data_IF_195193473647
#
_entry.id   IF_195193473647
#
_cell.length_a   1.000
_cell.length_b   1.000
_cell.length_c   1.000
_cell.angle_alpha   90.00
_cell.angle_beta   90.00
_cell.angle_gamma   90.00
#
_symmetry.space_group_name_H-M   'P 1'
#
loop_
_entity.id
_entity.type
_entity.pdbx_description
1 polymer ?
#
# COMPACT_ATOMS: atom_id res chain seq x y z
N UNK A 1 10.00 8.26 8.85
CA UNK A 1 11.61 8.33 8.56
C UNK A 1 11.68 6.36 8.33
N UNK A 2 10.54 5.51 7.55
CA UNK A 2 11.25 4.32 6.87
C UNK A 2 11.43 4.53 5.83
N UNK A 3 10.69 5.19 4.56
CA UNK A 3 11.14 5.03 3.29
C UNK A 3 12.84 5.50 2.65
N UNK A 4 13.00 6.23 3.25
CA UNK A 4 14.63 7.02 3.05
C UNK A 4 15.42 5.84 3.51
N UNK A 5 15.52 5.33 4.74
CA UNK A 5 16.18 4.29 5.43
C UNK A 5 16.45 3.24 4.66
N UNK A 6 15.29 2.88 4.22
CA UNK A 6 14.90 1.20 3.31
C UNK A 6 15.85 1.79 1.99
N UNK A 7 15.94 2.90 1.23
CA UNK A 7 16.32 3.12 -0.17
C UNK A 7 17.60 3.38 0.31
N UNK A 8 18.12 3.79 1.03
CA UNK A 8 20.15 4.04 1.41
C UNK A 8 20.73 2.50 0.97
N UNK A 9 20.05 1.39 1.17
CA UNK A 9 20.98 -0.41 0.78
C UNK A 9 20.66 -0.41 -0.43
N UNK A 10 19.51 -0.27 -0.88
CA UNK A 10 19.13 -0.73 -2.20
C UNK A 10 19.93 0.42 -3.32
N UNK A 11 20.06 1.61 -3.23
CA UNK A 11 20.70 2.46 -3.91
C UNK A 11 22.72 2.09 -4.07
N UNK A 12 23.00 1.81 -3.39
CA UNK A 12 24.79 1.06 -3.28
C UNK A 12 24.98 -0.06 -4.39
N UNK A 13 23.89 -0.90 -4.69
CA UNK A 13 23.91 -2.18 -6.16
C UNK A 13 22.35 -2.09 -6.51
N UNK A 14 21.79 -1.02 -7.48
CA UNK A 14 20.42 -0.73 -7.47
C UNK A 14 20.25 -2.34 -8.91
N UNK A 15 19.81 -2.99 -8.64
CA UNK A 15 19.11 -4.11 -9.90
C UNK A 15 18.37 -3.15 -10.91
N UNK A 16 17.73 -3.29 -11.71
CA UNK A 16 16.67 -2.94 -12.62
C UNK A 16 15.15 -2.74 -11.79
N UNK A 17 15.15 -4.21 -10.90
CA UNK A 17 13.85 -3.91 -10.28
C UNK A 17 13.75 -2.50 -9.17
N UNK A 18 15.42 -2.46 -8.48
CA UNK A 18 14.95 -1.42 -7.64
C UNK A 18 14.50 -0.11 -8.56
N UNK A 19 14.86 0.22 -9.61
CA UNK A 19 14.16 1.34 -10.24
C UNK A 19 13.00 1.63 -10.42
N UNK A 20 12.44 0.45 -11.39
CA UNK A 20 11.14 0.11 -11.07
C UNK A 20 10.22 0.71 -9.91
N UNK A 21 10.73 -0.09 -8.83
CA UNK A 21 10.16 0.16 -7.72
C UNK A 21 10.41 1.84 -6.92
N UNK A 22 11.23 2.51 -7.48
CA UNK A 22 11.14 3.70 -7.19
C UNK A 22 10.38 4.39 -7.92
N UNK A 23 10.18 4.47 -9.34
CA UNK A 23 9.26 5.03 -10.22
C UNK A 23 7.91 4.75 -9.78
N UNK A 24 7.41 3.66 -9.31
CA UNK A 24 6.31 3.29 -8.56
C UNK A 24 5.83 3.80 -7.60
N UNK A 25 6.95 3.47 -6.51
CA UNK A 25 6.29 4.22 -5.45
C UNK A 25 6.36 5.25 -5.75
N UNK A 26 6.77 6.55 -6.31
CA UNK A 26 7.14 7.95 -6.78
C UNK A 26 5.59 8.05 -7.43
N UNK A 27 5.03 7.34 -8.13
CA UNK A 27 3.88 7.69 -8.67
C UNK A 27 2.81 7.42 -7.89
N UNK A 28 2.45 6.49 -7.10
CA UNK A 28 2.04 5.93 -6.18
C UNK A 28 1.56 6.81 -5.26
N UNK A 29 2.88 7.41 -4.39
CA UNK A 29 2.87 8.39 -3.40
C UNK A 29 1.91 9.51 -3.88
N UNK A 30 2.18 10.00 -5.20
CA UNK A 30 2.47 11.11 -5.62
C UNK A 30 0.34 11.30 -5.80
N UNK A 31 -0.16 9.97 -6.34
CA UNK A 31 -1.13 9.85 -6.71
C UNK A 31 -1.93 9.37 -4.96
N UNK A 32 -1.97 9.54 -4.23
CA UNK A 32 -2.18 9.52 -2.83
C UNK A 32 -2.46 10.76 -2.09
N UNK A 33 -0.88 11.37 -2.28
CA UNK A 33 -1.36 12.78 -1.76
C UNK A 33 -2.23 14.23 -3.07
N UNK A 34 -2.40 13.32 -4.01
CA UNK A 34 -3.13 14.23 -5.02
C UNK A 34 -4.74 13.88 -4.56
N UNK A 35 -4.85 12.45 -4.15
CA UNK A 35 -6.48 11.72 -3.56
C UNK A 35 -6.95 12.26 -2.59
N UNK A 36 -5.96 12.68 -1.77
CA UNK A 36 -6.37 13.75 -0.52
C UNK A 36 -6.50 14.87 -0.47
N UNK A 37 -5.65 15.95 -1.59
CA UNK A 37 -5.92 17.03 -2.20
C UNK A 37 -7.51 17.14 -2.84
N UNK A 38 -7.95 16.32 -3.82
CA UNK A 38 -9.21 16.12 -4.36
C UNK A 38 -10.48 15.76 -3.30
N UNK A 39 -9.94 15.13 -1.80
CA UNK A 39 -11.26 15.09 -1.19
C UNK A 39 -11.64 15.90 -0.45
N UNK A 40 -10.67 17.00 -0.82
CA UNK A 40 -11.02 18.05 0.23
C UNK A 40 -12.11 19.21 -0.67
N UNK A 41 -12.15 18.93 -2.35
CA UNK A 41 -12.83 19.75 -2.98
C UNK A 41 -13.94 19.29 -3.12
N UNK A 42 -14.33 17.64 -2.11
CA UNK A 42 -15.79 17.44 -2.29
C UNK A 42 -16.62 16.85 -3.33
N UNK A 43 -15.51 16.71 -4.50
CA UNK A 43 -16.13 16.39 -6.01
C UNK A 43 -15.94 14.63 -6.13
N UNK A 44 -17.12 13.92 -6.60
CA UNK A 44 -17.80 12.88 -7.12
C UNK A 44 -16.35 12.38 -7.47
N UNK A 45 -15.91 12.48 -8.18
CA UNK A 45 -14.39 12.19 -8.50
C UNK A 45 -13.54 11.89 -7.44
N UNK A 46 -13.20 12.57 -6.94
CA UNK A 46 -12.24 12.59 -5.41
C UNK A 46 -12.42 11.61 -4.65
N UNK A 47 -13.91 11.10 -4.48
CA UNK A 47 -14.19 9.85 -3.98
C UNK A 47 -14.19 8.41 -4.72
N UNK A 48 -14.13 8.26 -5.83
CA UNK A 48 -14.17 6.95 -6.84
C UNK A 48 -12.13 6.99 -6.69
N UNK A 49 -11.45 8.23 -7.06
CA UNK A 49 -10.13 7.86 -6.61
C UNK A 49 -9.24 7.81 -5.56
N UNK A 50 -9.80 8.42 -4.60
CA UNK A 50 -9.61 7.81 -3.06
C UNK A 50 -9.67 6.70 -2.75
N UNK A 51 -11.06 5.70 -3.87
CA UNK A 51 -11.54 4.52 -3.21
C UNK A 51 -10.48 3.69 -4.01
N UNK A 52 -9.80 4.01 -5.06
CA UNK A 52 -8.95 3.54 -5.80
C UNK A 52 -7.67 3.17 -5.15
N UNK A 53 -7.22 4.43 -4.72
CA UNK A 53 -5.97 4.59 -3.30
C UNK A 53 -5.81 3.55 -2.30
N UNK A 54 -7.22 3.48 -1.59
CA UNK A 54 -7.62 2.67 -0.72
C UNK A 54 -7.34 1.06 -0.78
N UNK A 55 -7.98 0.40 -2.04
CA UNK A 55 -8.18 -0.53 -2.82
C UNK A 55 -6.76 -1.08 -2.62
N UNK A 56 -5.74 -0.65 -3.84
CA UNK A 56 -4.32 -0.38 -3.93
C UNK A 56 -3.53 -0.78 -2.33
N UNK A 57 -4.07 -0.30 -1.35
CA UNK A 57 -3.20 -0.62 0.14
C UNK A 57 -3.49 -1.34 0.79
N UNK A 58 -5.22 -1.91 1.00
CA UNK A 58 -5.83 -3.28 1.53
C UNK A 58 -4.78 -4.47 1.21
N UNK A 59 -3.97 -4.55 0.15
CA UNK A 59 -3.71 -6.11 -0.05
C UNK A 59 -2.53 -6.23 -0.54
N UNK A 60 -1.44 -6.69 0.41
CA UNK A 60 -0.18 -6.96 0.32
C UNK A 60 0.45 -8.22 0.50
N UNK A 61 1.24 -8.67 -0.75
CA UNK A 61 1.27 -10.53 -0.50
C UNK A 61 2.78 -10.31 -1.01
N UNK A 62 3.70 -11.47 -0.80
CA UNK A 62 4.77 -12.06 -1.62
C UNK A 62 4.26 -13.44 -2.08
N UNK A 63 4.72 -13.64 -3.18
CA UNK A 63 4.33 -15.14 -3.68
C UNK A 63 4.78 -15.22 -4.93
N UNK A 64 5.85 -16.07 -4.97
CA UNK A 64 6.70 -16.76 -6.08
C UNK A 64 7.65 -16.09 -6.65
N UNK A 65 8.82 -15.49 -5.88
CA UNK A 65 9.58 -14.05 -6.37
C UNK A 65 9.12 -13.05 -6.33
N UNK A 66 7.86 -12.80 -6.52
CA UNK A 66 7.07 -11.08 -6.43
C UNK A 66 6.73 -10.70 -4.75
N UNK A 67 7.17 -9.64 -4.61
CA UNK A 67 6.73 -8.95 -3.82
C UNK A 67 5.89 -7.47 -4.03
N UNK A 68 4.93 -7.40 -3.01
CA UNK A 68 3.62 -6.06 -3.13
C UNK A 68 3.70 -5.14 -2.12
N UNK A 69 4.01 -4.52 -1.49
CA UNK A 69 3.33 -3.67 -0.19
C UNK A 69 3.63 -2.55 -0.40
N UNK A 70 1.99 -2.17 -0.23
CA UNK A 70 1.76 -0.18 -0.82
C UNK A 70 1.49 0.21 0.68
N UNK A 71 1.38 1.11 1.55
CA UNK A 71 0.76 1.84 2.57
C UNK A 71 1.63 3.46 2.36
N UNK A 72 0.48 3.71 2.50
CA UNK A 72 0.84 5.31 2.50
C UNK A 72 -0.31 6.08 3.54
N UNK A 73 0.42 6.47 5.01
CA UNK A 73 -0.11 6.70 6.26
C UNK A 73 0.34 5.61 6.87
N UNK A 74 -0.51 5.05 7.59
CA UNK A 74 -0.38 4.70 8.53
C UNK A 74 -1.26 2.91 8.21
N UNK A 75 -0.58 1.86 8.31
CA UNK A 75 -1.06 0.18 8.73
C UNK A 75 -1.28 -0.71 9.68
N UNK A 76 -2.33 -0.80 9.80
CA UNK A 76 -3.01 -2.10 10.74
C UNK A 76 -3.14 -2.94 9.80
N UNK A 77 -2.14 -4.48 10.02
CA UNK A 77 -2.29 -5.60 9.50
C UNK A 77 -2.31 -6.40 9.58
N UNK A 78 -2.79 -6.85 9.31
CA UNK A 78 -3.19 -8.61 9.73
C UNK A 78 -2.56 -9.72 8.35
N UNK A 79 -2.02 -10.77 8.98
CA UNK A 79 -1.62 -11.59 7.54
C UNK A 79 -1.42 -12.87 8.08
N UNK A 80 -0.74 -13.73 6.85
CA UNK A 80 -0.82 -14.89 7.45
C UNK A 80 0.98 -15.23 6.35
N UNK A 81 1.77 -15.91 7.08
CA UNK A 81 3.13 -16.27 6.28
C UNK A 81 2.97 -17.95 6.11
N UNK A 82 3.24 -18.24 4.88
CA UNK A 82 2.70 -19.82 4.24
C UNK A 82 4.53 -20.48 3.93
N UNK A 83 5.42 -20.44 5.11
CA UNK A 83 6.58 -20.87 4.56
C UNK A 83 6.54 -22.93 5.29
N UNK A 84 7.07 -22.61 6.48
CA UNK A 84 6.52 -24.29 6.67
C UNK A 84 5.45 -24.68 7.51
N UNK A 85 4.32 -23.60 8.53
CA UNK A 85 3.63 -23.80 8.94
C UNK A 85 2.61 -22.60 8.86
N UNK A 86 1.40 -22.18 8.93
CA UNK A 86 0.49 -21.16 8.40
C UNK A 86 0.86 -20.25 9.59
N UNK A 87 1.43 -19.61 10.12
CA UNK A 87 2.01 -18.10 11.07
C UNK A 87 1.19 -16.84 10.86
N UNK A 88 0.15 -16.32 11.66
CA UNK A 88 -0.53 -15.32 11.81
C UNK A 88 0.73 -14.12 12.25
N UNK A 89 0.33 -12.99 11.72
CA UNK A 89 0.92 -11.81 11.91
C UNK A 89 0.10 -10.55 12.10
N UNK A 90 0.15 -9.93 13.06
CA UNK A 90 0.12 -8.57 13.11
C UNK A 90 1.01 -7.68 13.00
N UNK A 91 1.04 -6.87 12.17
CA UNK A 91 1.69 -5.73 11.74
C UNK A 91 2.02 -4.04 11.56
N UNK A 92 2.06 -3.62 12.39
CA UNK A 92 2.20 -1.87 12.72
C UNK A 92 3.00 -1.34 11.98
N UNK A 93 2.75 -0.36 10.92
CA UNK A 93 3.81 0.00 9.73
C UNK A 93 2.99 1.42 9.31
N UNK A 94 4.04 2.43 9.37
CA UNK A 94 3.79 3.90 8.36
C UNK A 94 4.11 3.95 6.95
N UNK A 95 3.50 4.62 6.67
CA UNK A 95 4.17 4.64 5.38
C UNK A 95 5.26 3.85 4.18
N UNK A 96 4.80 3.19 3.54
CA UNK A 96 5.75 2.16 3.14
C UNK A 96 5.42 1.69 1.96
N UNK A 97 6.77 1.42 1.10
CA UNK A 97 6.61 0.70 -0.79
C UNK A 97 7.13 -0.45 -0.57
N UNK A 98 7.01 -1.25 -0.81
CA UNK A 98 7.80 -2.23 -1.28
C UNK A 98 7.07 -3.04 -2.78
N UNK A 99 8.46 -3.28 -3.36
CA UNK A 99 8.54 -3.88 -4.67
C UNK A 99 9.02 -4.37 -5.61
N UNK A 100 9.18 -5.72 -5.33
CA UNK A 100 10.14 -6.67 -5.32
C UNK A 100 10.03 -8.20 -6.37
N UNK A 101 11.23 -8.13 -7.80
CA UNK A 101 10.41 -9.50 -8.40
C UNK A 101 12.26 -10.32 -8.35
N UNK A 102 11.90 -11.33 -8.74
CA UNK A 102 13.50 -11.97 -8.65
C UNK A 102 14.06 -12.73 -7.34
N UNK A 103 12.96 -12.35 -6.39
CA UNK A 103 13.84 -12.96 -4.67
C UNK A 103 13.80 -14.71 -4.77
N UNK A 104 14.68 -15.65 -4.92
CA UNK A 104 14.58 -16.54 -5.16
C UNK A 104 13.91 -17.55 -3.56
N UNK A 105 14.25 -16.73 -2.83
CA UNK A 105 13.65 -17.13 -1.32
C UNK A 105 13.40 -16.53 -0.34
N UNK A 106 12.03 -15.51 -1.15
CA UNK A 106 11.15 -14.62 -0.42
C UNK A 106 10.05 -15.59 0.17
N UNK A 107 9.70 -15.67 1.76
CA UNK A 107 8.97 -15.73 2.63
C UNK A 107 7.39 -15.46 1.74
N UNK A 108 6.49 -16.39 1.53
CA UNK A 108 5.35 -16.49 1.05
C UNK A 108 4.11 -16.05 2.21
N UNK A 109 3.63 -14.78 1.38
CA UNK A 109 3.15 -13.88 2.85
C UNK A 109 1.61 -13.72 2.09
N UNK A 110 0.39 -13.25 2.64
CA UNK A 110 -0.66 -12.54 2.19
C UNK A 110 -0.88 -11.45 3.35
N UNK A 111 -1.34 -9.82 3.38
CA UNK A 111 -1.25 -9.19 4.36
C UNK A 111 -2.56 -8.11 3.87
N UNK A 112 -3.67 -8.33 4.71
CA UNK A 112 -5.05 -6.95 4.32
C UNK A 112 -4.61 -5.86 5.51
N UNK A 113 -4.55 -4.88 4.85
CA UNK A 113 -4.32 -3.41 5.74
C UNK A 113 -5.64 -3.15 6.51
N UNK A 114 -6.08 -3.91 7.84
CA UNK A 114 -7.60 -3.29 8.16
C UNK A 114 -7.97 -1.57 7.92
N UNK A 115 -6.93 -1.13 8.23
CA UNK A 115 -7.20 0.61 8.16
C UNK A 115 -7.34 1.14 6.92
N UNK A 116 -7.05 0.61 5.80
CA UNK A 116 -7.19 0.68 4.28
C UNK A 116 -9.18 0.32 4.17
N UNK A 117 -9.16 -0.77 4.74
CA UNK A 117 -10.72 -1.15 4.87
C UNK A 117 -11.98 -0.26 5.49
N UNK A 118 -11.18 0.39 6.85
CA UNK A 118 -12.04 1.08 7.27
C UNK A 118 -11.99 2.81 6.65
N UNK A 119 -11.21 2.94 5.78
CA UNK A 119 -10.92 4.00 4.93
C UNK A 119 -12.36 3.55 4.24
N UNK A 120 -12.34 2.67 3.34
CA UNK A 120 -13.15 2.66 1.95
C UNK A 120 -14.60 2.98 2.74
N UNK A 121 -14.91 1.75 3.88
CA UNK A 121 -16.28 2.09 4.40
C UNK A 121 -16.60 3.66 4.60
N UNK A 122 -15.92 4.48 5.36
CA UNK A 122 -16.03 6.05 5.49
C UNK A 122 -15.99 6.87 4.82
N UNK A 123 -15.10 6.48 3.42
CA UNK A 123 -15.56 7.22 1.99
C UNK A 123 -17.31 6.73 1.01
N UNK A 124 -17.36 5.21 1.31
CA UNK A 124 -18.39 5.01 1.17
C UNK A 124 -19.77 5.90 1.36
N UNK A 125 -19.52 5.58 3.14
CA UNK A 125 -20.64 6.62 3.66
C UNK A 125 -20.85 8.08 3.46
N UNK A 126 -19.54 8.58 3.50
CA UNK A 126 -19.45 9.97 3.29
C UNK A 126 -19.78 10.34 1.65
N UNK A 127 -19.67 9.75 0.54
CA UNK A 127 -20.02 9.86 -0.71
C UNK A 127 -21.54 10.00 -0.72
N UNK A 128 -22.34 8.85 0.02
CA UNK A 128 -23.57 8.62 0.02
C UNK A 128 -24.32 9.96 0.62
N UNK A 129 -23.89 10.44 1.89
CA UNK A 129 -23.75 11.72 2.66
C UNK A 129 -24.10 13.22 1.89
N UNK A 130 -22.75 13.15 0.55
CA UNK A 130 -22.75 14.07 -0.40
C UNK A 130 -23.78 14.12 -1.49
N UNK A 131 -24.35 13.08 -1.64
CA UNK A 131 -25.62 12.94 -2.63
C UNK A 131 -26.78 13.08 -2.49
N UNK A 132 -27.06 13.12 -0.51
CA UNK A 132 -27.83 13.75 -0.39
C UNK A 132 -28.09 14.77 0.43
N UNK A 133 -27.49 15.95 0.04
CA UNK A 133 -27.10 17.53 0.16
C UNK A 133 -27.36 17.52 -1.13
#
# INVERSE_FOLDING_TARGET
MGLFLKLIPQLQNPSTSTWVGIALAAVLYTFSILCGFLLFQGTRRAFTLSMANQILQVLSFGISGVAYNYVAGLKLGIGVEFWESWLFKFRLSLSSFNFSVGAENSLSFVTVNLLALVCIYLLERTREDSKNR
#
